data_IF_886805634957
#
_entry.id   IF_886805634957
#
_cell.length_a   1.000
_cell.length_b   1.000
_cell.length_c   1.000
_cell.angle_alpha   90.00
_cell.angle_beta   90.00
_cell.angle_gamma   90.00
#
_symmetry.space_group_name_H-M   'P 1'
#
loop_
_entity.id
_entity.type
_entity.pdbx_description
1 polymer ?
#
# COMPACT_ATOMS: atom_id res chain seq x y z
N UNK A 1 -20.36 -4.13 -14.07
CA UNK A 1 -18.62 -3.86 -13.94
C UNK A 1 -18.31 -3.65 -12.83
N UNK A 2 -17.24 -4.93 -12.00
CA UNK A 2 -16.27 -4.46 -11.05
C UNK A 2 -15.80 -3.27 -11.05
N UNK A 3 -15.99 -2.08 -10.59
CA UNK A 3 -14.78 -1.02 -10.47
C UNK A 3 -13.90 -1.25 -10.21
N UNK A 4 -12.93 -1.37 -11.29
CA UNK A 4 -11.45 -1.77 -11.16
C UNK A 4 -11.04 -0.57 -9.74
N UNK A 5 -10.40 -1.55 -8.57
CA UNK A 5 -9.88 -0.71 -7.60
C UNK A 5 -8.62 -0.15 -8.04
N UNK A 6 -8.59 1.39 -8.10
CA UNK A 6 -7.23 2.34 -8.52
C UNK A 6 -6.38 1.86 -7.58
N UNK A 7 -4.59 1.75 -8.50
CA UNK A 7 -3.76 1.45 -7.71
C UNK A 7 -3.61 2.81 -7.03
N UNK A 8 -2.12 2.69 -6.23
CA UNK A 8 -1.72 3.66 -5.29
C UNK A 8 -1.19 4.70 -5.91
N UNK A 9 -0.67 4.36 -7.17
CA UNK A 9 -0.10 5.69 -8.07
C UNK A 9 -0.90 6.16 -9.04
N UNK A 10 -2.40 5.79 -9.15
CA UNK A 10 -3.37 6.24 -9.67
C UNK A 10 -4.18 7.08 -8.17
N UNK A 11 -4.10 6.36 -7.25
CA UNK A 11 -4.75 7.48 -6.08
C UNK A 11 -3.53 8.36 -5.96
N UNK A 12 -2.71 8.37 -5.62
CA UNK A 12 -1.21 9.15 -5.45
C UNK A 12 -2.02 10.60 -6.44
N UNK A 13 -1.41 10.16 -7.99
CA UNK A 13 -2.38 10.87 -8.97
C UNK A 13 -3.86 12.33 -8.96
N UNK A 14 -4.43 11.12 -8.41
CA UNK A 14 -5.92 11.81 -8.33
C UNK A 14 -5.71 12.62 -7.01
N UNK A 15 -4.95 12.53 -5.52
CA UNK A 15 -4.89 13.29 -4.37
C UNK A 15 -3.90 14.50 -5.26
N UNK A 16 -3.16 14.24 -6.15
CA UNK A 16 -2.37 15.80 -6.42
C UNK A 16 -0.77 16.17 -5.41
N UNK A 17 -0.87 15.25 -4.67
CA UNK A 17 0.55 15.03 -3.52
C UNK A 17 0.68 13.84 -2.39
N UNK A 18 1.78 13.92 -2.08
CA UNK A 18 2.35 12.42 -1.52
C UNK A 18 1.27 11.46 -0.47
N UNK A 19 1.26 10.45 -0.90
CA UNK A 19 0.02 9.21 -0.20
C UNK A 19 0.67 8.44 0.46
N UNK A 20 -0.12 7.80 1.60
CA UNK A 20 0.52 6.69 2.53
C UNK A 20 -0.77 5.58 2.47
N UNK A 21 0.15 4.17 2.40
CA UNK A 21 -0.64 3.27 2.55
C UNK A 21 -0.38 2.21 3.36
N UNK A 22 -0.94 1.08 3.98
CA UNK A 22 -0.55 -0.21 4.44
C UNK A 22 -0.69 -1.17 3.74
N UNK A 23 0.73 -1.96 3.69
CA UNK A 23 0.53 -2.64 2.83
C UNK A 23 1.03 -4.76 3.88
N UNK A 24 -0.37 -5.80 3.47
CA UNK A 24 -0.29 -6.84 4.85
C UNK A 24 -0.03 -7.97 3.78
N UNK A 25 1.20 -7.52 2.40
CA UNK A 25 1.41 -8.96 2.09
C UNK A 25 2.64 -9.63 2.13
N UNK A 26 3.24 -10.23 2.96
CA UNK A 26 4.21 -10.60 3.54
C UNK A 26 5.33 -11.35 2.41
N UNK A 27 5.09 -11.84 1.03
CA UNK A 27 6.35 -11.87 0.28
C UNK A 27 6.38 -10.67 -0.22
N UNK A 28 5.06 -9.66 -0.69
CA UNK A 28 5.61 -8.20 -1.71
C UNK A 28 6.74 -7.58 -0.69
N UNK A 29 5.91 -7.29 0.54
CA UNK A 29 6.71 -6.71 1.51
C UNK A 29 8.35 -6.64 1.48
N UNK A 30 8.03 -8.30 2.12
CA UNK A 30 9.77 -8.52 2.04
C UNK A 30 10.79 -8.81 0.96
N UNK A 31 10.07 -8.92 -0.44
CA UNK A 31 10.72 -8.67 -1.21
C UNK A 31 11.04 -7.04 -1.58
N UNK A 32 10.45 -6.50 -1.37
CA UNK A 32 10.22 -4.49 -1.46
C UNK A 32 11.39 -4.27 -0.58
N UNK A 33 11.57 -4.49 0.71
CA UNK A 33 12.15 -4.07 1.57
C UNK A 33 13.38 -5.04 2.07
N UNK A 34 13.61 -6.47 2.14
CA UNK A 34 14.93 -7.32 1.85
C UNK A 34 15.42 -8.03 0.56
N UNK A 35 14.50 -7.70 -0.65
CA UNK A 35 15.01 -8.65 -1.21
C UNK A 35 14.65 -9.92 -1.67
N UNK A 36 13.93 -10.27 -0.68
CA UNK A 36 13.90 -11.76 -0.61
C UNK A 36 13.26 -12.58 -1.90
N UNK A 37 13.61 -13.88 -2.48
CA UNK A 37 12.96 -13.96 -3.57
C UNK A 37 11.98 -14.97 -3.00
N UNK A 38 11.13 -14.89 -4.02
CA UNK A 38 9.82 -16.15 -3.50
C UNK A 38 9.16 -16.25 -5.13
N UNK A 39 8.64 -17.47 -5.08
CA UNK A 39 7.98 -17.89 -6.36
C UNK A 39 6.90 -17.23 -6.85
N UNK A 40 6.64 -16.46 -5.91
CA UNK A 40 5.26 -15.52 -5.98
C UNK A 40 5.22 -14.30 -5.04
N UNK A 41 5.40 -13.39 -5.14
CA UNK A 41 5.07 -11.84 -4.91
C UNK A 41 3.54 -11.48 -4.35
N UNK A 42 2.74 -12.23 -4.99
CA UNK A 42 1.60 -11.64 -5.23
C UNK A 42 0.62 -12.55 -4.59
N UNK A 43 0.78 -13.62 -3.99
CA UNK A 43 0.24 -14.14 -3.07
C UNK A 43 -0.79 -13.88 -2.31
N UNK A 44 -2.22 -14.20 -2.38
CA UNK A 44 -3.22 -13.66 -1.86
C UNK A 44 -3.08 -14.51 -0.48
N UNK A 45 -2.62 -15.68 -0.08
CA UNK A 45 -3.01 -16.54 0.43
C UNK A 45 -1.84 -16.05 1.74
N UNK A 46 -1.06 -15.31 1.31
CA UNK A 46 0.32 -14.56 1.90
C UNK A 46 -0.15 -13.37 2.87
N UNK A 47 -1.49 -12.57 2.60
CA UNK A 47 -1.89 -11.35 3.27
C UNK A 47 -2.07 -11.57 4.32
N UNK A 48 -1.54 -11.08 5.38
CA UNK A 48 -1.59 -11.32 6.91
C UNK A 48 -3.30 -10.74 6.98
N UNK A 49 -4.49 -10.87 6.93
CA UNK A 49 -5.66 -10.60 7.42
C UNK A 49 -5.98 -10.38 8.68
N UNK A 50 -4.97 -11.06 9.86
CA UNK A 50 -5.53 -10.39 11.31
C UNK A 50 -4.69 -9.03 11.65
N UNK A 51 -3.28 -8.80 11.01
CA UNK A 51 -3.41 -7.88 11.49
C UNK A 51 -3.80 -6.72 10.33
N UNK A 52 -4.26 -6.65 9.09
CA UNK A 52 -5.05 -5.80 8.28
C UNK A 52 -6.28 -5.53 9.61
N UNK A 53 -7.20 -6.59 9.91
CA UNK A 53 -8.12 -6.42 10.24
C UNK A 53 -7.44 -5.80 12.11
N UNK A 54 -6.50 -5.56 12.48
CA UNK A 54 -6.51 -4.97 14.02
C UNK A 54 -6.12 -3.47 13.26
N UNK A 55 -5.29 -3.16 12.22
CA UNK A 55 -4.90 -1.87 11.64
C UNK A 55 -6.58 -1.16 11.39
N UNK A 56 -7.34 -1.97 11.09
CA UNK A 56 -9.39 -1.46 10.87
C UNK A 56 -9.77 -0.97 11.67
N UNK A 57 -9.40 -1.96 12.99
CA UNK A 57 -9.92 -1.56 14.27
C UNK A 57 -9.31 -0.97 14.90
N UNK A 58 -7.88 -0.69 14.65
CA UNK A 58 -7.33 0.58 15.39
C UNK A 58 -7.53 1.98 14.64
N UNK A 59 -8.05 1.88 13.64
CA UNK A 59 -8.35 3.54 12.83
C UNK A 59 -9.90 3.77 13.11
N UNK A 60 -10.60 2.89 13.21
CA UNK A 60 -12.03 3.32 13.56
C UNK A 60 -11.88 3.49 15.05
N UNK A 61 -11.34 2.98 15.91
CA UNK A 61 -10.99 3.84 16.99
C UNK A 61 -10.80 4.88 17.51
N UNK A 62 -9.34 5.22 16.66
CA UNK A 62 -8.80 6.27 17.14
C UNK A 62 -9.10 7.69 16.05
N UNK A 63 -9.53 7.10 14.34
CA UNK A 63 -9.66 7.90 13.78
C UNK A 63 -10.95 8.07 13.19
N UNK A 64 -12.24 8.06 13.46
CA UNK A 64 -12.98 7.28 12.56
C UNK A 64 -13.94 8.22 11.72
N UNK A 65 -13.11 8.90 11.72
CA UNK A 65 -13.38 10.10 10.01
C UNK A 65 -12.27 10.17 9.06
N UNK A 66 -11.52 9.45 9.34
CA UNK A 66 -10.42 9.24 8.33
C UNK A 66 -10.76 8.67 7.55
N UNK A 67 -10.52 9.21 6.22
CA UNK A 67 -10.85 7.96 4.94
C UNK A 67 -9.82 7.05 4.66
N UNK A 68 -10.40 5.83 4.28
CA UNK A 68 -9.67 4.54 3.93
C UNK A 68 -10.17 4.05 2.48
N UNK A 69 -8.82 4.11 1.58
CA UNK A 69 -9.15 3.40 0.34
C UNK A 69 -8.80 2.43 0.01
N UNK A 70 -9.16 1.03 -0.05
CA UNK A 70 -8.60 -0.11 -1.02
C UNK A 70 -8.54 -0.06 -2.39
N UNK A 71 -6.63 -0.24 -2.00
CA UNK A 71 -5.55 0.17 -3.70
C UNK A 71 -5.05 -0.84 -3.66
N UNK A 72 -4.88 -1.18 -5.26
CA UNK A 72 -3.57 -1.76 -5.51
C UNK A 72 -2.38 -1.60 -5.24
N UNK A 73 -1.26 -2.27 -4.84
CA UNK A 73 0.09 -1.64 -4.54
C UNK A 73 0.42 -1.78 -5.77
N UNK A 74 1.74 -1.88 -6.26
CA UNK A 74 2.66 -1.26 -7.08
C UNK A 74 2.76 -2.44 -7.59
N UNK A 75 2.19 -3.52 -8.19
CA UNK A 75 2.13 -4.49 -8.94
C UNK A 75 2.80 -4.40 -10.32
N UNK A 76 2.95 -5.05 -11.28
CA UNK A 76 3.28 -5.52 -12.80
C UNK A 76 2.11 -5.39 -13.07
N UNK A 77 1.80 -5.30 -14.91
CA UNK A 77 0.73 -5.43 -15.70
C UNK A 77 0.16 -6.83 -15.57
N UNK A 78 0.77 -7.65 -15.80
CA UNK A 78 0.43 -9.09 -15.87
C UNK A 78 -0.36 -9.99 -14.92
N UNK A 79 -0.37 -8.59 -13.19
CA UNK A 79 -1.07 -9.39 -12.08
C UNK A 79 -2.28 -8.57 -11.96
N UNK A 80 -2.62 -7.71 -13.77
CA UNK A 80 -4.09 -7.06 -13.84
C UNK A 80 -5.47 -7.97 -13.08
N UNK A 81 -5.24 -8.87 -12.46
CA UNK A 81 -6.37 -10.07 -12.34
C UNK A 81 -5.93 -10.69 -11.25
N UNK A 82 -6.51 -9.98 -10.00
CA UNK A 82 -7.02 -10.32 -8.52
C UNK A 82 -5.98 -11.61 -8.15
N UNK A 83 -4.97 -10.94 -7.01
CA UNK A 83 -5.26 -10.47 -5.92
C UNK A 83 -5.39 -8.91 -5.00
N UNK A 84 -5.83 -8.62 -4.67
CA UNK A 84 -5.76 -7.62 -4.03
C UNK A 84 -4.46 -8.19 -2.69
N UNK A 85 -4.01 -7.25 -2.91
CA UNK A 85 -3.07 -7.56 -1.45
C UNK A 85 -3.09 -7.41 -0.27
N UNK A 86 -4.24 -6.82 0.11
CA UNK A 86 -4.74 -5.99 1.54
C UNK A 86 -4.42 -4.55 1.57
N UNK A 87 -3.89 -4.16 0.67
CA UNK A 87 -3.47 -2.47 0.57
C UNK A 87 -4.41 -1.39 0.96
N UNK A 88 -4.08 -0.87 1.82
CA UNK A 88 -5.48 0.28 2.50
C UNK A 88 -4.67 1.39 2.09
N UNK A 89 -4.65 2.57 1.58
CA UNK A 89 -4.14 3.95 1.50
C UNK A 89 -5.15 4.71 2.46
N UNK A 90 -4.47 5.78 3.53
CA UNK A 90 -5.09 6.39 4.22
C UNK A 90 -5.14 7.65 3.88
N UNK A 91 -6.01 8.58 4.06
CA UNK A 91 -6.21 10.16 3.92
C UNK A 91 -5.08 10.77 5.50
N UNK A 92 -4.04 10.80 5.22
CA UNK A 92 -3.35 11.92 5.89
C UNK A 92 -2.19 12.23 5.45
N UNK A 93 -1.87 12.95 5.87
CA UNK A 93 -0.12 13.64 5.57
C UNK A 93 0.81 13.67 6.37
N UNK A 94 2.07 13.89 5.93
CA UNK A 94 3.44 13.80 6.42
C UNK A 94 3.04 14.86 7.98
N UNK A 95 3.42 13.89 8.83
CA UNK A 95 3.63 14.68 10.08
C UNK A 95 2.25 15.11 11.03
N UNK A 96 1.48 14.95 10.21
CA UNK A 96 -0.57 14.88 10.84
C UNK A 96 -0.32 14.18 12.28
N UNK A 97 -1.30 14.18 12.99
CA UNK A 97 -1.54 12.64 14.10
C UNK A 97 -1.76 11.57 13.60
N UNK A 98 -2.37 11.33 12.69
CA UNK A 98 -2.93 10.07 12.21
C UNK A 98 -1.80 8.90 11.68
N UNK A 99 -0.41 9.81 10.68
CA UNK A 99 0.79 9.79 10.36
C UNK A 99 1.47 9.08 11.48
N UNK A 100 1.36 10.41 12.19
CA UNK A 100 2.26 9.74 13.42
C UNK A 100 1.83 8.83 14.50
N UNK A 101 0.24 8.57 14.73
CA UNK A 101 0.15 6.87 15.59
C UNK A 101 0.07 5.83 14.70
N UNK A 102 0.57 5.87 13.37
CA UNK A 102 0.17 4.51 12.12
C UNK A 102 2.31 4.43 12.33
N UNK A 103 2.83 5.31 12.16
CA UNK A 103 4.22 5.47 12.30
C UNK A 103 4.39 4.61 13.27
N UNK A 104 4.13 5.17 14.73
CA UNK A 104 4.05 4.74 16.35
C UNK A 104 4.29 3.12 16.46
N UNK A 105 3.22 2.79 15.78
CA UNK A 105 2.48 1.48 15.74
C UNK A 105 3.12 0.71 15.06
N UNK A 106 3.44 1.26 13.92
CA UNK A 106 4.00 -0.28 12.96
C UNK A 106 5.62 0.03 12.41
N UNK A 107 6.30 1.16 12.54
CA UNK A 107 7.42 1.37 11.96
C UNK A 107 8.33 1.75 13.54
N UNK A 108 9.62 1.35 13.82
CA UNK A 108 10.80 1.43 14.66
C UNK A 108 10.91 2.69 15.10
N UNK A 109 11.85 3.18 15.54
CA UNK A 109 12.80 4.61 15.94
C UNK A 109 13.46 4.63 14.69
N UNK A 110 14.07 3.87 14.09
CA UNK A 110 14.59 3.96 12.96
C UNK A 110 13.79 4.11 11.36
N UNK A 111 12.62 4.40 11.22
CA UNK A 111 11.64 3.97 10.08
C UNK A 111 11.61 2.44 9.56
N UNK A 112 11.68 1.68 10.76
CA UNK A 112 12.15 0.17 9.71
C UNK A 112 10.42 -0.59 10.54
N UNK A 113 9.72 -1.06 9.71
CA UNK A 113 8.60 -1.89 9.93
C UNK A 113 8.87 -3.06 11.14
N UNK A 114 7.87 -2.59 11.76
CA UNK A 114 8.18 -4.14 12.89
C UNK A 114 7.57 -5.43 12.74
N UNK A 115 6.86 -5.50 11.28
CA UNK A 115 6.49 -6.37 10.86
C UNK A 115 6.25 -6.29 9.40
N UNK A 116 6.68 -7.30 8.54
CA UNK A 116 6.70 -7.29 7.18
C UNK A 116 4.88 -8.11 6.82
N UNK A 117 4.10 -8.06 7.95
CA UNK A 117 2.85 -8.06 7.70
C UNK A 117 2.00 -7.34 7.69
N UNK A 118 2.31 -6.42 7.95
CA UNK A 118 1.70 -4.92 8.11
C UNK A 118 3.20 -3.73 7.79
N UNK A 119 3.53 -2.97 6.75
CA UNK A 119 3.87 -2.68 6.32
C UNK A 119 3.67 -1.09 5.96
N UNK A 120 4.19 0.08 6.36
CA UNK A 120 3.34 1.47 6.70
C UNK A 120 4.20 2.30 4.73
N UNK A 121 3.79 2.58 3.70
CA UNK A 121 4.39 2.88 2.44
C UNK A 121 4.29 4.34 2.46
N UNK A 122 5.18 4.81 1.70
CA UNK A 122 4.51 6.35 1.05
C UNK A 122 4.98 6.37 -0.48
N UNK A 123 4.65 7.36 -0.87
CA UNK A 123 4.62 7.74 -2.77
C UNK A 123 4.71 9.28 -2.82
N UNK A 124 5.30 9.39 -3.31
CA UNK A 124 5.75 10.81 -3.99
C UNK A 124 4.93 11.09 -5.17
N UNK A 125 4.11 12.52 -5.15
CA UNK A 125 3.67 12.45 -7.35
C UNK A 125 4.61 12.31 -7.82
N UNK A 126 5.84 12.82 -7.73
CA UNK A 126 6.91 12.49 -8.74
C UNK A 126 7.01 10.71 -9.54
N UNK A 127 7.06 10.21 -8.24
CA UNK A 127 7.26 8.90 -8.40
C UNK A 127 5.96 8.25 -8.73
N UNK A 128 4.91 8.22 -8.29
CA UNK A 128 3.59 8.15 -8.77
C UNK A 128 3.03 8.16 -10.53
N UNK A 129 3.92 9.32 -10.68
CA UNK A 129 3.50 10.11 -12.70
C UNK A 129 4.52 8.88 -13.36
N UNK A 130 5.92 8.80 -12.42
CA UNK A 130 6.85 7.79 -13.10
C UNK A 130 6.22 6.78 -13.48
N UNK A 131 5.70 5.73 -12.23
CA UNK A 131 5.61 4.71 -12.03
C UNK A 131 4.16 4.23 -13.17
N UNK A 132 3.22 5.37 -13.00
CA UNK A 132 1.89 5.87 -14.13
C UNK A 132 2.30 5.82 -15.26
N UNK A 133 3.43 6.22 -15.89
CA UNK A 133 3.61 6.50 -17.34
C UNK A 133 4.29 5.30 -17.47
N UNK A 134 5.54 4.47 -16.76
CA UNK A 134 5.80 3.23 -17.35
C UNK A 134 4.90 2.09 -17.24
N UNK A 135 3.98 1.97 -16.07
CA UNK A 135 2.87 1.37 -16.64
C UNK A 135 2.24 1.33 -18.24
N UNK A 136 1.41 2.47 -18.35
CA UNK A 136 1.14 2.65 -19.60
C UNK A 136 1.79 2.55 -20.63
N UNK A 137 3.18 2.92 -20.41
CA UNK A 137 4.02 2.14 -21.42
C UNK A 137 4.34 0.56 -21.81
N UNK A 138 4.36 -0.14 -20.77
CA UNK A 138 4.51 -1.38 -20.91
C UNK A 138 2.75 -2.15 -21.04
N UNK A 139 1.65 -1.51 -20.92
CA UNK A 139 0.29 -1.30 -20.97
C UNK A 139 0.00 -1.87 -23.32
N UNK A 140 0.33 -0.76 -23.07
CA UNK A 140 0.81 0.13 -24.81
C UNK A 140 1.49 -1.13 -25.36
N UNK A 141 2.70 -1.59 -24.79
CA UNK A 141 3.45 -2.68 -25.54
C UNK A 141 3.65 -4.24 -25.06
N UNK A 142 2.35 -4.22 -24.55
CA UNK A 142 2.01 -6.04 -23.73
C UNK A 142 1.35 -6.26 -25.39
#
# INVERSE_FOLDING_TARGET
>A
MALALSSIQEYTIKRGKKSFWMCFNIPNNDFCINKTKYDNYFDKNKTDYKARNEFLAFMKENFPKVDLYRVFDTAPIGVLVYPYLGSIAVDCEEGDEVYQAINSKYEDENHIPKSMGAVFWEMSLEVAQELYEARKFDFDNF
#
